data_IF_401669514810
#
_entry.id   IF_401669514810
#
_cell.length_a   1.000
_cell.length_b   1.000
_cell.length_c   1.000
_cell.angle_alpha   90.00
_cell.angle_beta   90.00
_cell.angle_gamma   90.00
#
_symmetry.space_group_name_H-M   'P 1'
#
loop_
_entity.id
_entity.type
_entity.pdbx_description
1 polymer ?
#
# COMPACT_ATOMS: atom_id res chain seq x y z
N UNK A 1 32.20 56.86 51.61
CA UNK A 1 31.17 56.79 50.47
C UNK A 1 31.65 55.74 49.62
N UNK A 2 31.34 54.90 49.39
CA UNK A 2 31.75 53.68 48.56
C UNK A 2 30.56 54.08 47.13
N UNK A 3 31.65 53.66 46.04
CA UNK A 3 30.45 53.20 45.13
C UNK A 3 31.09 52.03 44.10
N UNK A 4 30.88 50.96 44.48
CA UNK A 4 31.02 49.69 43.12
C UNK A 4 29.98 49.16 42.68
N UNK A 5 30.40 49.00 41.59
CA UNK A 5 29.41 47.68 40.94
C UNK A 5 30.34 47.21 39.99
N UNK A 6 30.94 46.46 40.16
CA UNK A 6 30.69 44.56 39.61
C UNK A 6 30.03 44.27 37.90
N UNK A 7 31.30 43.95 37.31
CA UNK A 7 30.88 43.75 35.84
C UNK A 7 32.06 42.14 36.05
N UNK A 8 31.36 41.19 36.07
CA UNK A 8 32.16 40.29 35.97
C UNK A 8 32.53 39.44 34.50
N UNK A 9 33.68 38.64 34.88
CA UNK A 9 34.47 37.78 34.40
C UNK A 9 33.71 36.34 33.54
N UNK A 10 34.22 35.90 32.57
CA UNK A 10 33.97 34.69 31.85
C UNK A 10 32.46 34.42 30.83
N UNK A 11 33.39 34.43 29.49
CA UNK A 11 33.46 32.88 28.69
C UNK A 11 33.52 33.20 27.57
N UNK A 12 34.58 32.46 26.95
CA UNK A 12 34.61 32.43 25.27
C UNK A 12 33.17 31.31 24.88
N UNK A 13 32.18 31.73 24.00
CA UNK A 13 31.85 31.08 23.40
C UNK A 13 31.94 30.93 21.68
N UNK A 14 32.77 30.20 21.23
CA UNK A 14 32.93 29.99 20.10
C UNK A 14 31.69 30.13 19.52
N UNK A 15 31.11 31.05 18.11
CA UNK A 15 29.72 30.74 17.37
C UNK A 15 30.08 29.61 16.46
N UNK A 16 29.47 28.81 16.92
CA UNK A 16 29.50 27.08 16.06
C UNK A 16 28.77 28.07 14.75
N UNK A 17 29.60 28.29 13.49
CA UNK A 17 28.85 28.25 12.20
C UNK A 17 27.67 26.94 12.11
N UNK A 18 26.57 27.60 12.31
CA UNK A 18 25.57 26.59 11.85
C UNK A 18 25.71 25.86 10.69
N UNK A 19 26.47 24.77 10.70
CA UNK A 19 26.64 23.97 9.19
C UNK A 19 25.17 24.08 8.28
N UNK A 20 25.08 25.25 7.20
CA UNK A 20 24.62 24.61 6.22
C UNK A 20 24.33 24.22 5.78
N UNK A 21 23.34 23.17 5.70
CA UNK A 21 23.05 21.37 4.97
C UNK A 21 23.36 22.81 3.28
N UNK A 22 24.49 21.39 2.56
CA UNK A 22 24.89 21.66 1.58
C UNK A 22 23.94 21.11 0.49
N UNK A 23 22.87 21.82 -0.01
CA UNK A 23 22.13 21.16 -0.71
C UNK A 23 22.70 21.08 -2.08
N UNK A 24 23.55 21.25 -2.51
CA UNK A 24 24.49 20.95 -3.91
C UNK A 24 24.61 19.74 -4.11
N UNK A 25 24.44 19.09 -3.07
CA UNK A 25 24.42 17.24 -3.45
C UNK A 25 23.25 16.67 -3.72
N UNK A 26 21.75 17.79 -3.91
CA UNK A 26 20.91 17.06 -4.65
C UNK A 26 21.13 17.62 -5.58
N UNK A 27 21.60 18.69 -6.95
CA UNK A 27 21.41 18.95 -8.31
C UNK A 27 20.39 19.53 -8.69
N UNK A 28 19.95 20.44 -7.45
CA UNK A 28 18.74 21.43 -7.55
C UNK A 28 19.58 22.68 -8.04
N UNK A 29 19.37 23.55 -9.14
CA UNK A 29 19.76 24.47 -8.87
C UNK A 29 19.08 25.41 -8.12
N UNK A 30 19.34 27.28 -8.03
CA UNK A 30 18.71 27.99 -6.96
C UNK A 30 17.18 28.19 -6.72
N UNK A 31 16.69 27.99 -8.32
CA UNK A 31 15.11 28.40 -8.56
C UNK A 31 14.20 28.01 -8.67
N UNK A 32 14.18 26.39 -8.18
CA UNK A 32 12.96 25.86 -7.72
C UNK A 32 12.91 24.95 -6.76
N UNK A 33 12.07 25.23 -6.22
CA UNK A 33 11.82 24.70 -4.60
C UNK A 33 11.11 23.41 -4.72
N UNK A 34 11.65 22.12 -4.57
CA UNK A 34 10.95 21.06 -4.84
C UNK A 34 9.47 20.97 -4.47
N UNK A 35 9.15 21.36 -3.12
CA UNK A 35 8.40 21.90 -2.72
C UNK A 35 6.80 22.36 -3.76
N UNK A 36 7.23 23.79 -4.27
CA UNK A 36 6.46 24.64 -5.56
C UNK A 36 6.54 23.48 -6.28
N UNK A 37 7.41 22.57 -7.12
CA UNK A 37 7.11 21.44 -8.05
C UNK A 37 6.08 20.74 -7.68
N UNK A 38 6.13 19.57 -6.41
CA UNK A 38 4.82 19.35 -6.04
C UNK A 38 3.90 19.37 -6.41
N UNK A 39 3.17 20.97 -5.74
CA UNK A 39 2.17 21.93 -5.74
C UNK A 39 1.70 22.01 -7.39
N UNK A 40 3.36 22.27 -8.21
CA UNK A 40 2.89 22.14 -9.53
C UNK A 40 2.21 20.88 -10.41
N UNK A 41 3.24 20.00 -10.14
CA UNK A 41 2.71 18.68 -10.17
C UNK A 41 0.61 18.11 -10.06
N UNK A 42 0.60 18.41 -8.55
CA UNK A 42 -1.04 18.10 -8.25
C UNK A 42 -1.77 19.22 -8.81
N UNK A 43 -1.32 20.35 -9.19
CA UNK A 43 -2.20 21.27 -9.71
C UNK A 43 -2.37 20.99 -11.19
N UNK A 44 -1.12 20.56 -12.07
CA UNK A 44 -1.35 20.23 -13.52
C UNK A 44 -2.26 18.54 -13.45
N UNK A 45 -2.42 17.92 -12.11
CA UNK A 45 -3.46 16.63 -12.54
C UNK A 45 -4.75 17.00 -11.97
N UNK A 46 -5.40 18.15 -11.06
CA UNK A 46 -6.23 18.42 -11.20
C UNK A 46 -6.97 19.30 -12.01
N UNK A 47 -6.13 19.77 -12.72
CA UNK A 47 -6.34 20.53 -14.15
C UNK A 47 -6.30 20.14 -15.55
N UNK A 48 -5.84 18.56 -15.38
CA UNK A 48 -5.58 18.00 -16.75
C UNK A 48 -4.61 18.62 -17.24
N UNK A 49 -3.73 19.46 -16.88
CA UNK A 49 -2.89 20.13 -17.94
C UNK A 49 -1.35 19.16 -18.12
N UNK A 50 -0.65 19.56 -19.23
CA UNK A 50 0.68 18.97 -19.57
C UNK A 50 1.58 19.82 -18.69
N UNK A 51 2.23 19.17 -17.84
CA UNK A 51 3.60 19.67 -17.57
C UNK A 51 4.67 19.98 -18.85
N UNK A 52 5.32 20.83 -18.65
CA UNK A 52 6.45 21.20 -19.48
C UNK A 52 7.65 20.01 -19.65
N UNK A 53 8.38 19.84 -20.43
CA UNK A 53 9.48 18.73 -20.48
C UNK A 53 10.43 18.90 -19.47
N UNK A 54 10.54 20.25 -19.04
CA UNK A 54 11.70 20.08 -18.52
C UNK A 54 11.67 20.11 -16.91
N UNK A 55 9.83 20.51 -16.39
CA UNK A 55 9.49 20.15 -14.75
C UNK A 55 9.54 18.92 -15.14
N UNK A 56 9.06 17.64 -16.19
CA UNK A 56 9.01 16.34 -16.05
C UNK A 56 10.51 15.87 -15.58
N UNK A 57 11.29 16.37 -16.54
CA UNK A 57 13.31 16.01 -15.94
C UNK A 57 13.04 16.70 -14.59
N UNK A 58 12.86 17.76 -13.96
CA UNK A 58 12.98 17.72 -12.78
C UNK A 58 12.02 16.70 -11.68
N UNK A 59 11.25 16.74 -11.75
CA UNK A 59 10.17 15.45 -11.51
C UNK A 59 10.45 14.07 -11.25
N UNK A 60 11.58 14.08 -12.15
CA UNK A 60 11.89 12.75 -12.37
C UNK A 60 13.05 12.25 -11.47
N UNK A 61 14.06 13.38 -11.90
CA UNK A 61 15.00 13.34 -10.61
C UNK A 61 14.70 13.02 -9.46
N UNK A 62 13.64 13.91 -8.97
CA UNK A 62 13.02 14.21 -7.31
C UNK A 62 12.20 13.24 -7.24
N UNK A 63 11.70 12.23 -8.06
CA UNK A 63 10.66 11.32 -7.37
C UNK A 63 10.26 10.98 -6.43
N UNK A 64 11.57 10.52 -5.84
CA UNK A 64 11.34 9.88 -4.18
C UNK A 64 11.34 10.68 -3.21
N UNK A 65 11.93 12.14 -3.53
CA UNK A 65 11.82 13.33 -2.75
C UNK A 65 10.28 13.66 -2.20
N UNK A 66 9.41 13.76 -4.05
CA UNK A 66 8.14 13.90 -3.79
C UNK A 66 7.22 13.27 -2.86
N UNK A 67 7.07 11.89 -3.20
CA UNK A 67 6.98 11.05 -2.28
C UNK A 67 6.94 11.36 -0.33
N UNK A 68 8.73 11.51 -0.02
CA UNK A 68 8.13 12.03 0.99
C UNK A 68 8.03 13.29 1.14
N UNK A 69 7.32 14.64 0.57
CA UNK A 69 6.67 15.70 0.57
C UNK A 69 5.15 15.25 0.90
N UNK A 70 4.83 14.07 0.27
CA UNK A 70 3.22 13.79 0.23
C UNK A 70 3.36 13.49 1.61
N UNK A 71 4.22 12.20 1.92
CA UNK A 71 4.11 11.54 3.12
C UNK A 71 3.82 12.52 4.51
N UNK A 72 4.97 13.59 4.53
CA UNK A 72 4.77 14.67 5.30
C UNK A 72 4.00 15.43 5.26
N UNK A 73 2.94 15.49 4.06
CA UNK A 73 2.15 16.58 4.09
C UNK A 73 0.65 15.66 4.81
N UNK A 74 0.71 14.60 4.37
CA UNK A 74 -0.29 13.62 4.82
C UNK A 74 -0.27 13.61 6.57
N UNK A 75 0.53 13.12 6.79
CA UNK A 75 0.78 13.02 8.43
C UNK A 75 0.71 14.48 9.19
N UNK A 76 1.07 15.58 8.78
CA UNK A 76 0.84 16.37 9.68
C UNK A 76 -0.33 16.92 9.91
N UNK A 77 -1.71 16.20 9.59
CA UNK A 77 -3.04 16.65 9.60
C UNK A 77 -3.69 18.44 9.78
N UNK A 78 -2.73 19.03 9.66
CA UNK A 78 -2.85 20.56 9.49
C UNK A 78 -2.47 21.00 8.18
N UNK A 79 -2.28 20.31 7.13
CA UNK A 79 -2.03 21.25 5.97
C UNK A 79 -3.13 20.73 5.06
N UNK A 80 -4.06 21.11 5.17
CA UNK A 80 -5.34 21.69 4.26
C UNK A 80 -4.27 22.50 3.45
N UNK A 81 -3.62 22.62 2.80
CA UNK A 81 -3.04 23.11 1.61
C UNK A 81 -3.93 22.75 0.35
N UNK A 82 -4.36 23.85 -0.32
CA UNK A 82 -5.21 23.83 -1.25
C UNK A 82 -6.46 23.07 -0.92
N UNK A 83 -7.08 23.00 0.13
CA UNK A 83 -8.44 22.29 0.18
C UNK A 83 -8.50 20.70 -0.45
N UNK A 84 -7.98 20.20 -1.02
CA UNK A 84 -7.53 18.85 -1.43
C UNK A 84 -7.44 17.95 -0.06
N UNK A 85 -8.46 16.32 0.08
CA UNK A 85 -8.06 15.56 0.81
C UNK A 85 -7.00 14.77 0.83
N UNK A 86 -6.36 14.66 1.96
CA UNK A 86 -5.15 13.92 1.68
C UNK A 86 -5.23 12.49 0.60
N UNK A 87 -6.93 11.59 0.34
CA UNK A 87 -6.32 10.88 -0.39
C UNK A 87 -6.26 11.51 -2.01
N UNK A 88 -7.20 12.63 -2.32
CA UNK A 88 -6.66 12.81 -3.63
C UNK A 88 -5.37 13.55 -4.37
N UNK A 89 -4.85 14.23 -3.03
CA UNK A 89 -3.50 14.43 -3.02
C UNK A 89 -2.93 12.90 -3.31
N UNK A 90 -2.90 12.30 -2.39
CA UNK A 90 -1.66 10.75 -2.93
C UNK A 90 -2.56 9.95 -4.19
N UNK A 91 -3.99 10.25 -4.65
CA UNK A 91 -4.13 9.79 -5.20
C UNK A 91 -3.55 10.33 -7.50
N UNK A 92 -3.29 11.98 -7.11
CA UNK A 92 -3.22 12.58 -7.91
C UNK A 92 -1.60 12.16 -8.16
N UNK A 93 -0.80 12.28 -7.48
CA UNK A 93 0.91 11.96 -7.49
C UNK A 93 0.91 10.68 -7.93
N UNK A 94 0.74 9.41 -7.26
CA UNK A 94 0.01 8.51 -7.85
C UNK A 94 -0.60 8.18 -9.48
N UNK A 95 -1.17 8.60 -9.95
CA UNK A 95 -1.66 8.99 -11.35
C UNK A 95 -0.74 9.66 -11.92
N UNK A 96 0.01 10.56 -11.69
CA UNK A 96 1.36 11.10 -11.97
C UNK A 96 2.75 10.33 -12.35
N UNK A 97 3.07 9.65 -11.06
CA UNK A 97 3.55 8.55 -11.75
C UNK A 97 3.39 7.62 -12.39
N UNK A 98 2.35 6.92 -12.66
CA UNK A 98 1.36 5.64 -13.67
C UNK A 98 1.41 6.47 -15.25
N UNK A 99 1.28 7.53 -15.41
CA UNK A 99 0.89 8.51 -16.74
C UNK A 99 2.49 8.86 -17.10
N UNK A 100 3.70 8.58 -16.28
CA UNK A 100 5.07 8.76 -16.59
C UNK A 100 5.86 7.75 -16.56
N UNK A 101 5.14 6.42 -16.43
CA UNK A 101 5.83 5.07 -16.76
C UNK A 101 6.61 4.91 -15.53
N UNK A 102 7.29 6.01 -14.38
CA UNK A 102 8.09 5.40 -13.42
C UNK A 102 7.31 4.18 -12.26
N UNK A 103 7.34 3.31 -12.70
CA UNK A 103 7.11 1.75 -12.20
C UNK A 103 8.00 1.72 -10.67
N UNK A 104 9.59 2.23 -10.75
CA UNK A 104 10.32 2.44 -9.76
C UNK A 104 9.62 3.21 -8.19
N UNK A 105 9.16 4.56 -8.92
CA UNK A 105 8.55 5.56 -8.10
C UNK A 105 6.95 5.03 -7.43
N UNK A 106 6.18 4.61 -8.06
CA UNK A 106 5.00 3.75 -7.60
C UNK A 106 5.28 2.54 -6.52
N UNK A 107 6.28 1.46 -7.13
CA UNK A 107 7.00 0.56 -6.12
C UNK A 107 7.29 1.29 -4.57
N UNK A 108 8.39 2.61 -4.80
CA UNK A 108 8.79 2.92 -3.87
C UNK A 108 7.40 3.24 -3.08
N UNK A 109 6.56 4.44 -3.69
CA UNK A 109 5.72 4.46 -2.65
C UNK A 109 5.00 3.76 -2.17
N UNK A 110 4.06 2.88 -2.81
CA UNK A 110 3.73 1.72 -1.81
C UNK A 110 4.71 0.90 -0.93
N UNK A 111 5.42 1.09 -0.75
CA UNK A 111 6.46 0.49 0.18
C UNK A 111 6.67 1.71 1.40
N UNK A 112 6.78 3.17 1.12
CA UNK A 112 7.09 4.15 2.17
C UNK A 112 5.39 4.36 2.75
N UNK A 113 4.36 3.93 1.78
CA UNK A 113 2.93 4.25 2.58
C UNK A 113 2.81 3.07 3.76
N UNK A 114 2.99 2.09 3.10
CA UNK A 114 3.03 0.62 4.18
C UNK A 114 3.39 0.54 5.36
N UNK A 115 5.12 1.99 5.66
CA UNK A 115 5.64 2.13 6.75
C UNK A 115 4.28 2.37 8.05
N UNK A 116 3.00 3.29 7.39
CA UNK A 116 2.17 3.62 8.74
C UNK A 116 1.01 3.18 8.44
N UNK A 117 0.32 2.47 9.22
CA UNK A 117 -0.92 2.23 9.26
C UNK A 117 -2.03 3.43 8.31
N UNK A 118 -1.73 4.57 8.73
CA UNK A 118 -2.80 6.18 8.83
C UNK A 118 -2.42 6.30 7.20
N UNK A 119 -0.88 6.19 6.67
CA UNK A 119 -0.83 6.54 4.87
C UNK A 119 -0.95 5.37 4.22
N UNK A 120 -1.05 4.33 4.47
CA UNK A 120 -1.32 3.12 3.79
C UNK A 120 -2.70 2.98 3.56
N UNK A 121 -3.55 3.11 4.51
CA UNK A 121 -5.17 3.21 4.40
C UNK A 121 -5.12 4.04 3.61
N UNK A 122 -4.90 5.73 3.37
CA UNK A 122 -5.20 6.42 2.42
C UNK A 122 -4.41 6.26 1.25
N UNK A 123 -3.47 5.44 0.91
CA UNK A 123 -2.65 5.01 -0.47
C UNK A 123 -4.14 4.22 -1.35
N UNK A 124 -4.38 3.26 -0.21
CA UNK A 124 -5.44 2.42 -0.63
C UNK A 124 -6.54 2.92 -1.13
N UNK A 125 -7.20 3.85 -0.56
CA UNK A 125 -8.32 4.70 -1.13
C UNK A 125 -7.89 5.68 -2.00
N UNK A 126 -6.78 5.48 -1.89
CA UNK A 126 -6.27 6.64 -3.44
C UNK A 126 -6.34 5.77 -4.66
N UNK A 127 -5.75 4.30 -4.61
CA UNK A 127 -5.94 2.95 -5.38
C UNK A 127 -7.38 2.73 -5.97
N UNK A 128 -8.11 2.54 -5.06
CA UNK A 128 -9.80 2.09 -5.30
C UNK A 128 -10.32 3.07 -6.02
N UNK A 129 -10.29 4.47 -5.45
CA UNK A 129 -10.61 5.48 -6.32
C UNK A 129 -10.32 5.38 -7.83
N UNK A 130 -8.69 5.37 -8.56
CA UNK A 130 -7.85 5.22 -9.34
C UNK A 130 -8.61 4.47 -10.69
N UNK A 131 -8.64 3.49 -9.40
CA UNK A 131 -8.71 2.25 -10.34
C UNK A 131 -10.21 2.08 -11.22
N UNK A 132 -11.45 2.98 -11.11
CA UNK A 132 -12.50 3.06 -10.96
C UNK A 132 -12.46 3.88 -12.94
N UNK A 133 -11.34 4.43 -13.29
CA UNK A 133 -11.04 4.54 -14.84
C UNK A 133 -9.89 3.58 -14.81
N UNK A 134 -10.55 2.72 -15.98
CA UNK A 134 -10.17 1.55 -17.04
C UNK A 134 -8.64 1.65 -17.27
N UNK A 135 -8.21 2.72 -17.52
CA UNK A 135 -7.04 3.08 -17.90
C UNK A 135 -6.06 3.12 -17.17
N UNK A 136 -5.93 2.99 -15.70
CA UNK A 136 -5.13 3.23 -14.92
C UNK A 136 -5.49 1.41 -14.02
N UNK A 137 -6.72 1.20 -13.75
CA UNK A 137 -6.96 -0.48 -13.66
C UNK A 137 -5.72 -1.33 -14.61
N UNK A 138 -5.64 -1.50 -15.77
CA UNK A 138 -4.65 -1.39 -16.59
C UNK A 138 -3.65 -1.51 -16.56
N UNK A 139 -3.19 -0.47 -15.82
CA UNK A 139 -1.69 -0.14 -15.66
C UNK A 139 -1.23 -0.43 -14.56
N UNK A 140 -2.33 -0.73 -13.23
CA UNK A 140 -2.30 -1.42 -12.04
C UNK A 140 -1.77 -2.94 -12.34
N UNK A 141 -2.72 -3.88 -12.97
CA UNK A 141 -2.70 -4.38 -13.39
C UNK A 141 -1.08 -5.30 -13.96
N UNK A 142 -0.35 -4.56 -14.97
CA UNK A 142 1.06 -4.76 -15.04
C UNK A 142 1.88 -4.30 -14.03
N UNK A 143 2.01 -3.07 -13.18
CA UNK A 143 2.68 -2.92 -12.15
C UNK A 143 2.61 -4.34 -11.30
N UNK A 144 1.14 -4.90 -10.48
CA UNK A 144 1.27 -5.76 -9.60
C UNK A 144 2.03 -6.90 -10.20
N UNK A 145 1.54 -7.06 -11.28
CA UNK A 145 2.24 -8.65 -12.04
C UNK A 145 3.88 -8.48 -12.19
N UNK A 146 4.10 -7.29 -12.15
CA UNK A 146 5.86 -6.86 -12.17
C UNK A 146 6.13 -7.34 -10.56
N UNK A 147 5.58 -6.54 -9.88
CA UNK A 147 5.88 -6.46 -7.82
C UNK A 147 5.87 -7.72 -7.53
N UNK A 148 4.52 -8.00 -8.16
CA UNK A 148 3.93 -9.98 -7.42
C UNK A 148 5.34 -10.91 -8.15
N UNK A 149 6.43 -11.07 -9.32
CA UNK A 149 7.39 -11.53 -9.78
C UNK A 149 9.08 -10.61 -9.08
N UNK A 150 9.04 -9.95 -8.37
CA UNK A 150 10.00 -9.64 -8.03
C UNK A 150 10.42 -9.71 -6.34
N UNK A 151 11.48 -10.92 -6.48
CA UNK A 151 11.92 -11.61 -4.94
C UNK A 151 11.81 -10.49 -3.66
N UNK A 152 12.27 -9.51 -3.99
CA UNK A 152 12.62 -8.26 -3.02
C UNK A 152 11.35 -7.44 -2.72
N UNK A 153 10.71 -7.36 -3.76
CA UNK A 153 8.77 -6.65 -3.44
C UNK A 153 7.83 -6.99 -3.51
N UNK A 154 7.24 -8.48 -3.57
CA UNK A 154 6.54 -9.17 -3.94
C UNK A 154 5.60 -9.19 -2.56
N UNK A 155 6.04 -9.26 -1.09
CA UNK A 155 5.91 -9.15 -0.04
C UNK A 155 4.54 -7.77 -0.18
N UNK A 156 5.18 -6.61 -0.71
CA UNK A 156 4.56 -5.04 -0.30
C UNK A 156 2.87 -5.81 -1.52
N UNK A 157 3.44 -6.37 -2.80
CA UNK A 157 2.22 -6.38 -3.21
C UNK A 157 1.17 -7.27 -2.92
N UNK A 158 1.87 -8.43 -2.17
CA UNK A 158 0.44 -9.51 -1.17
C UNK A 158 0.09 -8.17 0.08
N UNK A 159 0.16 -7.19 0.39
CA UNK A 159 0.11 -6.73 1.55
C UNK A 159 -1.05 -5.35 1.25
N UNK A 160 -0.99 -4.86 -0.24
CA UNK A 160 -2.03 -4.27 -0.92
C UNK A 160 -2.70 -5.19 -1.39
N UNK A 161 -2.90 -6.18 -2.08
CA UNK A 161 -3.98 -7.09 -2.92
C UNK A 161 -4.74 -7.47 -1.68
N UNK A 162 -4.34 -8.16 -0.14
CA UNK A 162 -4.99 -8.63 0.65
C UNK A 162 -6.04 -7.47 1.06
N UNK A 163 -5.89 -6.47 1.32
CA UNK A 163 -6.68 -5.28 1.99
C UNK A 163 -7.30 -4.41 0.69
N UNK A 164 -6.93 -4.22 -0.04
CA UNK A 164 -7.30 -3.80 -1.80
C UNK A 164 -8.84 -4.58 -1.50
N UNK A 165 -8.70 -5.76 -1.47
CA UNK A 165 -10.12 -6.81 -2.60
C UNK A 165 -10.82 -6.31 -3.50
N UNK A 166 -9.63 -6.43 -4.85
CA UNK A 166 -10.04 -5.99 -6.09
C UNK A 166 -10.09 -7.16 -6.84
N UNK A 167 -10.86 -8.00 -7.31
CA UNK A 167 -11.22 -9.08 -7.85
C UNK A 167 -10.03 -9.00 -9.08
N UNK A 168 -10.33 -7.11 -9.92
CA UNK A 168 -10.15 -7.27 -11.03
C UNK A 168 -8.30 -6.84 -11.38
N UNK A 169 -7.72 -6.80 -9.78
CA UNK A 169 -6.00 -6.99 -10.10
C UNK A 169 -5.59 -8.38 -9.37
N UNK A 170 -6.09 -9.05 -8.28
CA UNK A 170 -6.22 -10.36 -8.04
C UNK A 170 -5.94 -11.00 -9.14
N UNK A 171 -7.14 -11.05 -9.98
CA UNK A 171 -7.33 -12.78 -11.15
C UNK A 171 -6.09 -12.15 -12.11
N UNK A 172 -5.46 -11.30 -12.07
CA UNK A 172 -4.08 -11.66 -12.92
C UNK A 172 -2.63 -11.55 -12.14
N UNK A 173 -2.83 -11.76 -11.06
CA UNK A 173 -2.03 -12.73 -10.31
C UNK A 173 -2.39 -14.02 -9.89
N UNK A 174 -3.31 -14.37 -10.01
CA UNK A 174 -3.96 -15.39 -9.60
C UNK A 174 -3.06 -16.56 -9.53
N UNK A 175 -2.46 -17.18 -10.13
CA UNK A 175 -1.19 -18.24 -9.99
C UNK A 175 -0.31 -18.23 -9.02
N UNK A 176 0.51 -16.72 -8.99
CA UNK A 176 1.12 -16.36 -8.00
C UNK A 176 0.99 -16.11 -6.68
N UNK A 177 -0.25 -16.18 -6.48
CA UNK A 177 -1.49 -15.59 -5.09
C UNK A 177 -1.56 -17.67 -4.78
N UNK A 178 -1.72 -18.49 -5.58
CA UNK A 178 -1.82 -19.51 -5.37
C UNK A 178 -0.74 -20.24 -5.14
N UNK A 179 0.39 -19.81 -5.48
CA UNK A 179 2.19 -20.44 -4.95
C UNK A 179 2.17 -19.75 -3.57
N UNK A 180 1.47 -18.45 -3.33
CA UNK A 180 1.85 -18.06 -2.18
C UNK A 180 1.16 -18.60 -0.83
N UNK A 181 -0.09 -18.82 -1.33
CA UNK A 181 -0.84 -19.16 -0.36
C UNK A 181 -0.67 -20.52 -0.01
N UNK A 182 -0.48 -21.42 -1.05
CA UNK A 182 0.04 -22.90 -0.33
C UNK A 182 1.84 -22.92 -0.59
N UNK A 183 2.39 -21.74 0.02
CA UNK A 183 3.71 -21.96 0.25
C UNK A 183 4.20 -21.83 2.19
N UNK A 184 5.46 -21.69 2.36
CA UNK A 184 5.80 -22.13 3.89
C UNK A 184 5.77 -20.89 4.54
N UNK A 185 6.01 -19.57 4.02
CA UNK A 185 6.01 -18.47 4.71
C UNK A 185 3.99 -17.56 5.55
N UNK A 186 3.60 -18.00 6.50
CA UNK A 186 2.46 -17.70 6.99
C UNK A 186 2.27 -16.14 6.46
N UNK A 187 3.17 -15.56 6.85
CA UNK A 187 2.33 -14.52 6.73
C UNK A 187 2.34 -13.74 5.20
N UNK A 188 3.24 -14.45 4.21
CA UNK A 188 2.35 -14.64 2.78
C UNK A 188 1.41 -15.41 2.55
N UNK A 189 1.62 -16.55 3.04
CA UNK A 189 0.13 -17.58 2.64
C UNK A 189 -0.99 -16.62 3.36
N UNK A 190 -1.20 -16.12 4.58
CA UNK A 190 -2.44 -15.53 5.03
C UNK A 190 -2.89 -14.55 4.04
N UNK A 191 -1.79 -13.05 3.90
CA UNK A 191 -1.99 -12.29 2.46
C UNK A 191 -2.61 -13.23 1.58
N UNK A 192 -1.59 -13.83 0.72
CA UNK A 192 -2.40 -14.49 0.08
C UNK A 192 -3.83 -15.36 -0.38
N UNK A 193 -4.02 -15.89 0.68
CA UNK A 193 -5.22 -16.18 1.13
C UNK A 193 -6.46 -15.46 1.11
N UNK A 194 -6.62 -13.94 1.79
CA UNK A 194 -7.10 -12.96 1.55
C UNK A 194 -7.24 -12.51 0.46
N UNK A 195 -6.29 -12.45 -0.67
CA UNK A 195 -6.05 -11.72 -1.87
C UNK A 195 -7.15 -12.81 -2.42
N UNK A 196 -6.64 -13.80 -2.59
CA UNK A 196 -7.33 -15.07 -3.57
C UNK A 196 -9.19 -15.41 -2.89
N UNK A 197 -9.31 -15.01 -1.90
CA UNK A 197 -10.96 -14.77 -1.42
C UNK A 197 -11.91 -13.14 -2.31
N UNK A 198 -10.50 -12.63 -2.67
CA UNK A 198 -11.95 -11.49 -3.35
C UNK A 198 -12.24 -12.33 -4.95
N UNK A 199 -11.50 -12.91 -5.15
CA UNK A 199 -11.72 -13.82 -6.62
C UNK A 199 -12.68 -14.56 -6.24
N UNK A 200 -13.84 -14.55 -7.12
CA UNK A 200 -15.06 -15.48 -7.01
C UNK A 200 -15.25 -16.66 -8.39
N UNK A 201 -13.95 -17.28 -7.44
CA UNK A 201 -13.86 -18.09 -8.86
C UNK A 201 -13.58 -19.66 -8.07
N UNK A 202 -14.27 -20.18 -8.63
CA UNK A 202 -14.52 -22.06 -7.97
C UNK A 202 -13.31 -22.94 -7.79
N UNK A 203 -12.40 -22.48 -8.15
CA UNK A 203 -10.58 -22.97 -8.47
C UNK A 203 -10.05 -22.41 -6.85
N UNK A 204 -10.31 -21.11 -7.18
CA UNK A 204 -9.87 -20.34 -5.73
C UNK A 204 -10.39 -21.32 -4.51
N UNK A 205 -12.10 -21.10 -4.71
CA UNK A 205 -12.39 -21.53 -3.47
C UNK A 205 -11.56 -23.20 -2.90
N UNK A 206 -11.37 -23.71 -3.65
CA UNK A 206 -11.39 -25.50 -3.42
C UNK A 206 -9.89 -24.92 -3.39
N UNK A 207 -9.11 -23.99 -2.94
CA UNK A 207 -7.30 -23.94 -2.80
C UNK A 207 -7.76 -23.48 -1.39
N UNK A 208 -8.18 -22.50 -1.32
CA UNK A 208 -8.52 -22.14 0.34
C UNK A 208 -9.15 -23.05 0.85
N UNK A 209 -10.15 -23.78 0.54
CA UNK A 209 -10.36 -25.39 0.96
C UNK A 209 -9.71 -25.96 1.48
N UNK A 210 -9.08 -26.44 0.45
CA UNK A 210 -7.92 -27.70 1.20
C UNK A 210 -6.80 -27.02 2.10
N UNK A 211 -6.67 -25.66 2.47
CA UNK A 211 -5.74 -24.97 3.54
C UNK A 211 -6.45 -25.31 4.77
N UNK A 212 -7.85 -25.54 4.98
CA UNK A 212 -8.20 -26.08 6.11
C UNK A 212 -7.66 -27.37 6.90
N UNK A 213 -6.76 -28.19 5.60
CA UNK A 213 -6.45 -29.23 6.61
C UNK A 213 -4.76 -29.12 7.37
N UNK A 214 -4.36 -27.64 6.79
CA UNK A 214 -3.37 -27.15 7.59
C UNK A 214 -3.06 -27.05 8.77
N UNK A 215 -1.72 -27.86 8.86
CA UNK A 215 -0.86 -27.91 10.24
C UNK A 215 -1.03 -26.58 10.92
N UNK A 216 -1.20 -25.48 10.75
CA UNK A 216 -1.03 -24.06 11.14
C UNK A 216 -2.53 -23.54 11.61
N UNK A 217 -3.06 -23.07 12.82
CA UNK A 217 -4.27 -22.65 12.71
C UNK A 217 -4.46 -21.38 12.66
N UNK A 218 -3.52 -20.90 12.30
CA UNK A 218 -3.78 -19.31 12.00
C UNK A 218 -4.16 -19.81 10.35
N UNK A 219 -3.73 -20.55 9.79
CA UNK A 219 -4.04 -20.93 7.98
C UNK A 219 -5.34 -21.38 8.23
N UNK A 220 -6.00 -21.85 9.03
CA UNK A 220 -7.52 -22.83 8.83
C UNK A 220 -8.30 -22.12 9.19
N UNK A 221 -7.86 -21.00 10.17
CA UNK A 221 -8.85 -20.00 10.84
C UNK A 221 -8.89 -18.86 9.76
N UNK A 222 -7.95 -18.43 8.97
CA UNK A 222 -8.07 -17.59 7.77
C UNK A 222 -8.58 -18.42 6.62
N UNK A 223 -8.86 -19.32 6.09
CA UNK A 223 -9.46 -20.05 5.28
C UNK A 223 -10.71 -20.47 5.45
N UNK A 224 -11.03 -20.24 6.66
CA UNK A 224 -12.41 -20.49 7.26
C UNK A 224 -13.15 -19.33 6.85
N UNK A 225 -12.03 -17.91 7.72
CA UNK A 225 -13.06 -16.83 7.30
C UNK A 225 -12.72 -16.27 5.90
N UNK A 226 -12.00 -16.54 4.85
CA UNK A 226 -12.45 -16.25 3.67
C UNK A 226 -13.04 -16.91 2.77
N UNK A 227 -13.54 -18.59 3.05
CA UNK A 227 -14.54 -19.41 2.42
C UNK A 227 -16.01 -18.53 2.90
N UNK A 228 -16.50 -17.92 3.82
CA UNK A 228 -17.12 -17.29 4.57
C UNK A 228 -17.85 -16.04 3.34
N UNK A 229 -16.69 -15.30 2.73
CA UNK A 229 -16.82 -14.57 1.53
C UNK A 229 -17.45 -14.74 0.33
N UNK A 230 -16.82 -15.88 -0.23
CA UNK A 230 -16.97 -16.27 -1.20
C UNK A 230 -18.33 -17.04 -1.41
N UNK A 231 -18.46 -17.11 -2.85
CA UNK A 231 -19.35 -18.60 -2.99
C UNK A 231 -18.67 -19.60 -3.73
N UNK A 232 -19.55 -21.01 -3.22
CA UNK A 232 -19.10 -21.99 -3.05
C UNK A 232 -19.84 -23.14 -3.37
N UNK A 233 -19.58 -23.88 -4.36
CA UNK A 233 -20.20 -25.24 -4.70
C UNK A 233 -20.60 -26.15 -3.15
N UNK A 234 -21.41 -27.36 -3.58
CA UNK A 234 -21.67 -28.57 -2.39
C UNK A 234 -20.62 -28.91 -2.76
N UNK A 235 -19.92 -29.32 -3.22
CA UNK A 235 -18.25 -29.96 -2.79
C UNK A 235 -17.59 -29.79 -1.82
N UNK A 236 -16.94 -28.09 -2.16
CA UNK A 236 -17.09 -27.09 -0.65
C UNK A 236 -17.51 -27.49 0.49
N UNK A 237 -18.61 -27.75 0.25
CA UNK A 237 -19.71 -27.59 1.44
C UNK A 237 -19.35 -28.78 2.02
N UNK A 238 -19.28 -30.06 1.22
CA UNK A 238 -18.99 -31.24 2.01
C UNK A 238 -17.98 -31.39 2.75
N UNK A 239 -16.39 -30.48 1.89
CA UNK A 239 -15.57 -31.05 2.78
C UNK A 239 -15.57 -30.06 4.33
N UNK A 240 -16.19 -28.87 3.87
CA UNK A 240 -16.31 -28.20 5.25
C UNK A 240 -17.07 -28.83 6.41
N UNK A 241 -18.41 -29.58 5.94
CA UNK A 241 -19.06 -30.60 7.01
C UNK A 241 -18.26 -31.48 8.03
N UNK A 242 -17.05 -32.25 7.06
CA UNK A 242 -16.36 -33.38 7.14
C UNK A 242 -15.78 -32.85 7.94
N UNK A 243 -15.03 -31.88 7.75
CA UNK A 243 -13.67 -30.59 8.51
C UNK A 243 -14.32 -30.52 10.21
N UNK A 244 -15.10 -29.86 10.00
CA UNK A 244 -16.61 -29.35 10.78
C UNK A 244 -15.73 -30.49 12.17
N UNK A 245 -16.49 -31.85 11.62
CA UNK A 245 -16.06 -32.75 12.48
C UNK A 245 -14.74 -33.55 13.21
N UNK A 246 -14.47 -32.80 12.40
CA UNK A 246 -12.65 -33.30 12.58
C UNK A 246 -12.44 -32.25 13.43
N UNK A 247 -12.23 -31.09 13.10
CA UNK A 247 -11.97 -29.53 13.51
C UNK A 247 -11.59 -29.56 15.04
N UNK A 248 -10.47 -29.64 15.41
CA UNK A 248 -9.84 -29.24 17.22
C UNK A 248 -10.23 -27.72 17.34
N UNK A 249 -9.48 -26.70 17.14
CA UNK A 249 -10.06 -25.42 17.23
C UNK A 249 -11.42 -24.83 16.91
N UNK A 250 -11.73 -24.28 18.33
CA UNK A 250 -13.92 -23.84 18.47
C UNK A 250 -14.01 -22.87 17.58
N UNK A 251 -12.83 -21.50 17.25
CA UNK A 251 -13.26 -20.40 16.24
C UNK A 251 -13.17 -20.99 15.42
N UNK A 252 -12.43 -22.04 14.62
CA UNK A 252 -12.72 -22.52 12.96
C UNK A 252 -13.77 -23.09 12.92
N UNK A 253 -13.88 -24.01 14.06
CA UNK A 253 -15.01 -24.73 14.00
C UNK A 253 -16.59 -23.73 13.54
N UNK A 254 -16.91 -22.90 14.52
CA UNK A 254 -17.59 -22.07 14.55
C UNK A 254 -17.76 -21.55 13.58
N UNK A 255 -16.60 -20.76 12.66
CA UNK A 255 -16.56 -19.90 11.71
C UNK A 255 -17.33 -21.19 10.29
N UNK A 256 -16.86 -22.22 10.13
CA UNK A 256 -17.48 -23.03 9.60
C UNK A 256 -18.72 -23.11 9.52
N UNK A 257 -19.72 -23.17 10.33
CA UNK A 257 -20.95 -23.25 10.68
C UNK A 257 -21.42 -22.01 10.27
N UNK A 258 -20.73 -21.09 10.34
CA UNK A 258 -21.42 -19.95 9.98
C UNK A 258 -21.25 -20.07 8.00
N UNK A 259 -19.88 -20.38 7.49
CA UNK A 259 -19.94 -20.39 6.61
C UNK A 259 -21.39 -21.86 5.58
N UNK A 260 -21.72 -22.34 6.22
CA UNK A 260 -22.39 -23.60 5.68
C UNK A 260 -24.06 -22.69 6.48
N UNK A 261 -24.42 -21.69 7.16
CA UNK A 261 -25.34 -21.02 7.39
C UNK A 261 -25.49 -20.07 6.58
N UNK A 262 -24.76 -19.25 6.00
CA UNK A 262 -24.82 -18.07 4.91
C UNK A 262 -25.06 -19.06 3.84
N UNK A 263 -24.58 -20.52 3.21
CA UNK A 263 -24.71 -21.42 1.72
C UNK A 263 -26.03 -21.64 1.67
N UNK A 264 -26.77 -22.06 2.91
CA UNK A 264 -28.45 -22.28 2.94
C UNK A 264 -29.27 -21.14 2.63
N UNK A 265 -28.64 -20.09 3.10
CA UNK A 265 -29.94 -18.97 2.78
C UNK A 265 -29.66 -17.94 1.10
#
# INVERSE_FOLDING_TARGET
MPKETYGGDDTDQTSESEKKVRLDKFGLGPDKNIRDLFWEIINSKAEKKELSKETAEIARESRFTLINIAIGIIEKRQSAGYGLSHQTLARYLLEFFIDMGWGDAVAEMLAKFAEKKLTFGILLSAIKQMNKKEQYREKMKTIFKQLMRNPNVYPLALDYLSKMNDENIAITVKDELKMFAQGDALENQIKAIEALSAIDDEECAGIIASLLSNWDVEIRRKAAESLRKMNINDDIIKKIKEKIESESDDEVRKTLRKVISKWKK
#
